data_IF_569146280836
#
_entry.id   IF_569146280836
#
_cell.length_a   1.000
_cell.length_b   1.000
_cell.length_c   1.000
_cell.angle_alpha   90.00
_cell.angle_beta   90.00
_cell.angle_gamma   90.00
#
_symmetry.space_group_name_H-M   'P 1'
#
loop_
_entity.id
_entity.type
_entity.pdbx_description
1 polymer ?
#
# COMPACT_ATOMS: atom_id res chain seq x y z
N UNK A 1 -16.13 -17.64 -37.72
CA UNK A 1 -16.26 -18.09 -36.16
C UNK A 1 -14.99 -16.87 -35.48
N UNK A 2 -14.58 -15.96 -35.68
CA UNK A 2 -13.63 -15.64 -34.44
C UNK A 2 -14.84 -14.25 -33.75
N UNK A 3 -15.77 -13.87 -34.58
CA UNK A 3 -16.58 -13.17 -33.89
C UNK A 3 -17.88 -13.69 -32.95
N UNK A 4 -18.04 -13.69 -31.21
CA UNK A 4 -18.56 -14.07 -30.02
C UNK A 4 -20.26 -13.91 -31.23
N UNK A 5 -21.02 -14.90 -30.58
CA UNK A 5 -22.17 -14.98 -30.93
C UNK A 5 -22.92 -15.07 -32.15
N UNK A 6 -22.26 -14.68 -33.47
CA UNK A 6 -22.57 -14.31 -34.34
C UNK A 6 -22.73 -15.35 -34.86
N UNK A 7 -22.10 -16.56 -34.94
CA UNK A 7 -22.65 -18.03 -35.74
C UNK A 7 -23.75 -18.37 -35.02
N UNK A 8 -23.71 -18.36 -33.90
CA UNK A 8 -25.02 -19.02 -33.36
C UNK A 8 -26.08 -18.16 -33.51
N UNK A 9 -25.80 -17.24 -33.63
CA UNK A 9 -27.66 -16.19 -33.69
C UNK A 9 -27.66 -15.75 -34.91
N UNK A 10 -26.89 -15.98 -35.94
CA UNK A 10 -27.16 -16.15 -37.45
C UNK A 10 -28.11 -17.84 -37.30
N UNK A 11 -27.41 -18.96 -37.15
CA UNK A 11 -28.09 -20.37 -37.32
C UNK A 11 -29.40 -20.32 -36.71
N UNK A 12 -29.14 -19.56 -35.54
CA UNK A 12 -31.00 -19.74 -35.16
C UNK A 12 -32.02 -19.13 -35.99
N UNK A 13 -31.67 -17.84 -36.35
CA UNK A 13 -31.79 -17.03 -37.25
C UNK A 13 -32.60 -17.92 -38.46
N UNK A 14 -31.27 -18.51 -39.22
CA UNK A 14 -31.62 -19.01 -40.70
C UNK A 14 -32.65 -20.18 -40.12
N UNK A 15 -32.45 -21.20 -38.85
CA UNK A 15 -33.72 -22.38 -38.71
C UNK A 15 -34.95 -21.70 -38.66
N UNK A 16 -35.05 -20.44 -37.71
CA UNK A 16 -36.52 -19.94 -37.49
C UNK A 16 -37.39 -19.05 -38.18
N UNK A 17 -36.83 -18.99 -39.50
CA UNK A 17 -37.32 -18.34 -41.14
C UNK A 17 -37.03 -19.26 -42.24
N UNK A 18 -37.08 -20.44 -41.82
CA UNK A 18 -36.73 -21.27 -42.73
C UNK A 18 -37.77 -22.52 -42.52
N UNK A 19 -38.72 -23.16 -43.62
CA UNK A 19 -39.71 -24.22 -43.92
C UNK A 19 -38.24 -25.26 -43.24
N UNK A 20 -38.55 -25.97 -42.43
CA UNK A 20 -37.67 -27.35 -41.86
C UNK A 20 -38.30 -27.96 -41.24
N UNK A 21 -38.23 -29.58 -41.77
CA UNK A 21 -38.40 -30.70 -40.85
C UNK A 21 -37.57 -31.22 -39.78
N UNK A 22 -36.45 -30.01 -39.83
CA UNK A 22 -35.92 -30.75 -38.63
C UNK A 22 -35.61 -29.85 -37.24
N UNK A 23 -34.94 -30.59 -36.08
CA UNK A 23 -35.44 -29.88 -34.75
C UNK A 23 -33.98 -28.97 -34.62
N UNK A 24 -34.28 -28.05 -34.00
CA UNK A 24 -33.23 -26.84 -34.06
C UNK A 24 -31.65 -27.47 -33.56
N UNK A 25 -30.99 -28.82 -32.62
CA UNK A 25 -30.39 -29.64 -32.14
C UNK A 25 -29.83 -30.17 -33.65
N UNK A 26 -30.17 -30.94 -34.41
CA UNK A 26 -30.25 -31.25 -35.72
C UNK A 26 -29.49 -30.61 -36.64
N UNK A 27 -30.75 -29.22 -37.32
CA UNK A 27 -30.28 -27.97 -37.80
C UNK A 27 -28.93 -27.56 -37.43
N UNK A 28 -28.24 -27.11 -36.22
CA UNK A 28 -27.24 -26.75 -35.68
C UNK A 28 -26.03 -28.15 -36.04
N UNK A 29 -26.04 -29.04 -36.13
CA UNK A 29 -24.95 -30.25 -36.17
C UNK A 29 -24.68 -30.14 -37.95
N UNK A 30 -26.07 -29.91 -38.34
CA UNK A 30 -25.59 -29.81 -39.85
C UNK A 30 -24.62 -28.63 -40.31
N UNK A 31 -25.52 -26.99 -40.27
CA UNK A 31 -24.71 -26.56 -39.69
C UNK A 31 -23.09 -26.64 -39.65
N UNK A 32 -22.87 -26.97 -38.42
CA UNK A 32 -21.08 -27.36 -37.57
C UNK A 32 -20.61 -28.37 -38.77
N UNK A 33 -21.41 -29.46 -39.30
CA UNK A 33 -20.82 -30.33 -40.05
C UNK A 33 -20.45 -29.41 -41.39
N UNK A 34 -21.56 -28.68 -42.39
CA UNK A 34 -21.39 -27.79 -43.19
C UNK A 34 -19.96 -26.99 -43.04
N UNK A 35 -19.77 -25.97 -41.89
CA UNK A 35 -18.90 -25.12 -42.15
C UNK A 35 -17.40 -26.05 -41.83
N UNK A 36 -17.47 -26.93 -41.48
CA UNK A 36 -16.29 -27.99 -40.89
C UNK A 36 -15.70 -28.37 -42.56
N UNK A 37 -16.91 -29.13 -43.38
CA UNK A 37 -16.63 -29.48 -44.95
C UNK A 37 -16.30 -28.48 -45.73
N UNK A 38 -16.85 -26.91 -45.63
CA UNK A 38 -16.45 -26.40 -46.01
C UNK A 38 -15.23 -25.46 -46.23
N UNK A 39 -14.18 -25.98 -44.95
CA UNK A 39 -13.05 -25.49 -44.59
C UNK A 39 -12.11 -26.25 -45.55
N UNK A 40 -12.59 -27.83 -44.85
CA UNK A 40 -11.48 -28.53 -45.83
C UNK A 40 -11.65 -28.08 -47.17
N UNK A 41 -12.43 -27.74 -48.02
CA UNK A 41 -12.61 -27.81 -49.40
C UNK A 41 -12.16 -26.89 -49.98
N UNK A 42 -11.96 -25.76 -48.78
CA UNK A 42 -11.25 -24.37 -49.29
C UNK A 42 -9.89 -24.68 -49.10
N UNK A 43 -9.30 -25.59 -47.76
CA UNK A 43 -7.76 -25.75 -47.56
C UNK A 43 -7.35 -27.04 -49.16
N UNK A 44 -8.32 -27.63 -49.71
CA UNK A 44 -7.94 -28.60 -50.78
C UNK A 44 -7.71 -27.70 -51.86
N UNK A 45 -8.84 -27.31 -52.28
CA UNK A 45 -8.51 -26.18 -52.96
C UNK A 45 -7.70 -24.91 -53.23
N UNK A 46 -6.98 -24.73 -51.74
CA UNK A 46 -5.52 -24.14 -52.11
C UNK A 46 -4.38 -24.83 -51.93
N UNK A 47 -4.14 -25.79 -51.62
CA UNK A 47 -3.42 -26.84 -52.46
C UNK A 47 -3.37 -27.15 -53.35
N UNK A 48 -4.36 -27.82 -54.13
CA UNK A 48 -4.33 -27.81 -55.45
C UNK A 48 -3.85 -26.71 -56.25
N UNK A 49 -4.18 -25.17 -55.95
CA UNK A 49 -4.18 -24.16 -56.81
C UNK A 49 -2.49 -23.75 -56.01
N UNK A 50 -2.17 -23.95 -55.08
CA UNK A 50 -0.64 -23.71 -54.59
C UNK A 50 0.06 -24.99 -54.50
N UNK A 51 0.34 -25.40 -55.25
CA UNK A 51 0.96 -27.04 -55.10
C UNK A 51 2.71 -27.15 -54.48
N UNK A 52 2.72 -27.43 -52.93
CA UNK A 52 3.75 -27.32 -52.59
C UNK A 52 4.87 -28.95 -53.59
N UNK A 53 6.31 -28.84 -53.71
CA UNK A 53 6.54 -29.93 -53.84
C UNK A 53 7.42 -31.03 -52.97
N UNK A 54 6.46 -32.06 -53.29
CA UNK A 54 6.81 -32.70 -52.17
C UNK A 54 8.42 -33.62 -51.65
N UNK A 55 8.19 -33.84 -50.16
CA UNK A 55 10.29 -34.01 -50.16
C UNK A 55 10.59 -32.73 -50.07
N UNK A 56 10.38 -31.50 -50.87
CA UNK A 56 11.44 -30.10 -50.36
C UNK A 56 11.30 -29.54 -49.52
N UNK A 57 12.16 -28.88 -48.81
CA UNK A 57 12.39 -28.39 -47.96
C UNK A 57 11.62 -27.01 -47.85
N UNK A 58 10.31 -26.77 -46.54
CA UNK A 58 9.86 -25.63 -46.42
C UNK A 58 10.84 -24.41 -46.42
N UNK A 59 10.43 -23.06 -46.91
CA UNK A 59 11.38 -22.00 -46.68
C UNK A 59 11.57 -21.50 -45.44
N UNK A 60 13.25 -21.13 -44.81
CA UNK A 60 13.20 -20.99 -43.43
C UNK A 60 12.44 -19.63 -43.18
N UNK A 61 12.22 -18.95 -43.94
CA UNK A 61 11.30 -17.12 -43.60
C UNK A 61 10.01 -17.73 -42.83
N UNK A 62 9.10 -18.92 -43.73
CA UNK A 62 7.71 -19.28 -43.60
C UNK A 62 7.81 -20.20 -41.77
N UNK A 63 9.02 -20.53 -42.01
CA UNK A 63 9.24 -21.25 -40.49
C UNK A 63 9.46 -20.45 -39.58
N UNK A 64 10.29 -20.06 -39.43
CA UNK A 64 10.97 -18.77 -38.70
C UNK A 64 10.21 -17.51 -38.09
N UNK A 65 9.50 -16.96 -39.25
CA UNK A 65 8.00 -16.10 -38.97
C UNK A 65 7.13 -16.17 -38.69
N UNK A 66 6.72 -17.78 -38.68
CA UNK A 66 4.93 -17.71 -38.49
C UNK A 66 5.40 -18.71 -37.13
N UNK A 67 6.74 -19.35 -36.59
CA UNK A 67 6.74 -19.98 -35.31
C UNK A 67 7.26 -19.03 -34.60
N UNK A 68 8.11 -17.87 -35.16
CA UNK A 68 8.55 -16.42 -34.22
C UNK A 68 7.48 -15.40 -33.74
N UNK A 69 6.38 -15.10 -34.67
CA UNK A 69 4.84 -14.84 -34.32
C UNK A 69 4.69 -15.08 -33.30
N UNK A 70 4.40 -16.49 -33.57
CA UNK A 70 3.61 -17.32 -32.23
C UNK A 70 4.47 -17.40 -30.90
N UNK A 71 5.56 -17.58 -30.92
CA UNK A 71 6.63 -17.32 -29.59
C UNK A 71 6.51 -15.94 -28.90
N UNK A 72 6.68 -15.36 -30.18
CA UNK A 72 6.56 -13.74 -29.63
C UNK A 72 5.28 -13.30 -29.03
N UNK A 73 4.00 -14.08 -29.37
CA UNK A 73 2.65 -13.53 -28.86
C UNK A 73 2.53 -14.75 -27.74
N UNK A 74 3.40 -15.61 -27.12
CA UNK A 74 2.94 -16.34 -26.07
C UNK A 74 3.99 -15.62 -24.81
N UNK A 75 5.18 -14.94 -25.25
CA UNK A 75 5.70 -14.71 -24.33
C UNK A 75 5.22 -13.19 -23.69
N UNK A 76 4.68 -12.64 -24.82
CA UNK A 76 3.84 -11.32 -24.43
C UNK A 76 2.39 -11.77 -23.60
N UNK A 77 2.26 -12.70 -23.59
CA UNK A 77 0.58 -12.73 -22.82
C UNK A 77 1.14 -13.14 -21.32
N UNK A 78 2.62 -13.48 -21.16
CA UNK A 78 2.77 -14.59 -19.63
C UNK A 78 3.28 -13.25 -19.48
N UNK A 79 4.49 -12.27 -20.14
CA UNK A 79 4.68 -10.94 -19.66
C UNK A 79 4.07 -9.79 -19.38
N UNK A 80 3.70 -9.37 -20.49
CA UNK A 80 2.70 -8.30 -20.46
C UNK A 80 1.62 -7.77 -19.42
N UNK A 81 1.22 -9.04 -18.45
CA UNK A 81 0.73 -8.69 -17.43
C UNK A 81 1.69 -8.47 -16.18
N UNK A 82 2.54 -8.96 -16.04
CA UNK A 82 3.68 -8.80 -14.96
C UNK A 82 4.37 -7.02 -15.50
N UNK A 83 4.06 -6.84 -16.52
CA UNK A 83 4.84 -5.52 -16.71
C UNK A 83 3.44 -4.51 -16.22
N UNK A 84 2.05 -4.78 -16.64
CA UNK A 84 1.06 -4.07 -16.55
C UNK A 84 1.31 -4.05 -14.51
N UNK A 85 1.42 -5.02 -13.72
CA UNK A 85 1.41 -4.83 -12.41
C UNK A 85 2.41 -3.97 -11.69
N UNK A 86 3.86 -4.15 -12.53
CA UNK A 86 5.05 -3.31 -11.51
C UNK A 86 4.83 -1.87 -12.27
N UNK A 87 4.30 -1.68 -13.23
CA UNK A 87 3.62 0.17 -13.39
C UNK A 87 2.58 0.28 -12.67
N UNK A 88 1.49 -0.61 -12.47
CA UNK A 88 0.67 -0.25 -11.61
C UNK A 88 0.52 0.25 -10.41
N UNK A 89 1.29 -0.77 -9.07
CA UNK A 89 1.12 -0.77 -7.91
C UNK A 89 1.82 0.57 -7.53
N UNK A 90 2.53 1.65 -8.09
CA UNK A 90 3.52 2.64 -7.85
C UNK A 90 2.43 4.18 -7.54
N UNK A 91 1.10 4.01 -6.65
CA UNK A 91 0.40 4.62 -6.45
C UNK A 91 0.57 4.99 -4.87
N UNK A 92 1.61 5.45 -4.15
CA UNK A 92 2.20 5.53 -2.59
C UNK A 92 0.60 6.26 -2.14
N UNK A 93 0.33 6.20 -1.29
CA UNK A 93 -1.14 6.87 -0.52
C UNK A 93 -0.23 7.04 0.84
N UNK A 94 -0.35 8.20 1.00
CA UNK A 94 -0.16 9.15 2.03
C UNK A 94 -0.80 8.77 3.39
N UNK A 95 0.09 8.70 4.27
CA UNK A 95 -0.57 8.25 5.63
C UNK A 95 -0.41 9.08 6.88
N UNK A 96 -0.83 10.36 6.99
CA UNK A 96 -1.05 11.37 7.92
C UNK A 96 -1.59 10.32 9.48
N UNK A 97 -0.66 10.91 10.42
CA UNK A 97 -1.81 10.42 11.42
C UNK A 97 -2.54 11.52 12.28
N UNK A 98 -3.79 10.97 12.60
CA UNK A 98 -4.97 11.80 12.95
C UNK A 98 -4.83 12.20 14.37
N UNK A 99 -4.25 11.36 15.12
CA UNK A 99 -4.12 11.83 16.70
C UNK A 99 -2.68 11.15 17.22
N UNK A 100 -2.41 12.08 18.15
CA UNK A 100 -0.70 11.75 18.79
C UNK A 100 -0.74 11.91 19.96
N UNK A 101 -1.23 11.02 21.03
CA UNK A 101 -0.62 11.07 22.31
C UNK A 101 0.39 10.60 22.81
N UNK A 102 0.90 11.94 24.07
CA UNK A 102 2.50 11.86 24.33
C UNK A 102 2.29 11.56 25.82
N UNK A 103 2.87 10.89 26.27
CA UNK A 103 2.76 10.60 27.91
C UNK A 103 4.42 10.73 28.74
N UNK A 104 4.56 11.69 29.66
CA UNK A 104 5.59 11.83 30.82
C UNK A 104 5.25 10.95 32.12
N UNK A 105 5.90 10.05 32.42
CA UNK A 105 5.97 9.50 33.98
C UNK A 105 6.97 8.99 34.42
N UNK A 106 6.98 9.32 36.15
CA UNK A 106 8.01 9.19 36.87
C UNK A 106 7.95 7.62 36.79
N UNK A 107 8.91 6.88 36.66
CA UNK A 107 8.84 5.50 37.87
C UNK A 107 8.13 4.45 37.16
N UNK A 108 7.09 3.81 38.37
CA UNK A 108 5.73 3.06 38.15
C UNK A 108 4.84 4.33 38.31
N UNK A 109 4.40 5.20 38.81
CA UNK A 109 3.65 6.17 38.80
C UNK A 109 2.43 6.38 38.02
N UNK A 110 1.65 6.94 38.33
CA UNK A 110 0.53 7.57 37.23
C UNK A 110 1.00 9.15 36.72
N UNK A 111 1.42 9.00 35.54
CA UNK A 111 1.61 9.91 33.85
C UNK A 111 1.78 11.42 34.38
N UNK A 112 2.82 11.91 34.99
CA UNK A 112 2.40 13.33 35.65
C UNK A 112 1.83 14.44 34.43
N UNK A 113 2.27 14.20 33.39
CA UNK A 113 1.73 15.12 31.90
C UNK A 113 1.26 13.99 30.70
N UNK A 114 -0.05 14.13 30.20
CA UNK A 114 -0.67 13.55 29.37
C UNK A 114 -1.30 14.20 28.27
N UNK A 115 -1.16 14.36 27.06
CA UNK A 115 -1.26 15.33 26.23
C UNK A 115 -1.89 14.50 24.86
N UNK A 116 -2.89 14.36 24.28
CA UNK A 116 -3.85 14.18 23.17
C UNK A 116 -3.41 15.40 21.97
N UNK A 117 -3.17 15.42 21.09
CA UNK A 117 -3.08 16.27 19.93
C UNK A 117 -3.93 15.37 18.72
N UNK A 118 -5.12 16.28 18.23
CA UNK A 118 -6.21 15.79 17.49
C UNK A 118 -6.32 17.03 16.15
N UNK A 119 -6.93 16.68 15.26
CA UNK A 119 -6.80 17.24 14.29
C UNK A 119 -7.15 18.96 14.22
N UNK A 120 -6.55 19.26 13.52
CA UNK A 120 -6.11 21.09 13.94
C UNK A 120 -4.24 21.33 14.69
N UNK A 121 -3.99 20.48 15.81
CA UNK A 121 -2.62 20.35 16.29
C UNK A 121 -1.64 19.83 15.64
N UNK A 122 -2.25 18.55 14.65
CA UNK A 122 -1.91 17.47 13.51
C UNK A 122 -1.83 18.04 11.96
N UNK A 123 -1.02 18.78 11.56
CA UNK A 123 -0.67 19.79 10.33
C UNK A 123 0.47 19.09 9.45
N UNK A 124 -0.04 18.56 8.30
CA UNK A 124 0.89 18.62 7.45
C UNK A 124 1.89 19.40 7.25
N UNK A 125 3.14 19.55 6.65
CA UNK A 125 4.63 19.97 6.98
C UNK A 125 4.68 20.88 5.46
N UNK A 126 4.23 21.86 5.81
CA UNK A 126 4.08 23.33 4.73
C UNK A 126 5.28 22.98 4.12
N UNK A 127 5.17 23.17 2.37
CA UNK A 127 6.19 22.48 1.74
C UNK A 127 7.55 24.00 1.45
N UNK A 128 7.34 24.59 2.26
CA UNK A 128 8.18 25.85 2.07
C UNK A 128 9.27 25.19 3.84
N UNK A 129 8.48 24.56 4.90
CA UNK A 129 9.60 24.06 5.23
C UNK A 129 9.75 23.03 5.12
N UNK A 130 9.44 22.49 4.44
CA UNK A 130 10.10 20.78 3.87
C UNK A 130 11.43 21.35 3.47
N UNK A 131 11.44 21.97 2.61
CA UNK A 131 12.42 22.99 1.85
C UNK A 131 13.65 23.40 2.94
N UNK A 132 13.13 24.11 4.07
CA UNK A 132 14.07 24.54 4.90
C UNK A 132 15.09 23.31 5.95
N UNK A 133 14.08 22.40 6.16
CA UNK A 133 14.14 21.29 7.01
C UNK A 133 15.80 20.54 5.90
N UNK A 134 15.49 19.77 4.50
CA UNK A 134 16.10 19.24 4.00
C UNK A 134 17.51 20.58 3.49
N UNK A 135 17.49 22.18 3.51
CA UNK A 135 18.33 22.92 3.64
C UNK A 135 19.22 22.45 5.03
N UNK A 136 18.94 22.85 6.46
CA UNK A 136 19.59 22.55 7.38
C UNK A 136 20.51 21.64 7.92
N UNK A 137 20.10 20.22 6.70
CA UNK A 137 20.40 18.65 6.71
C UNK A 137 21.00 18.65 5.54
N UNK A 138 22.05 19.34 4.70
CA UNK A 138 22.60 19.70 3.92
C UNK A 138 24.15 19.02 3.84
N UNK A 139 24.28 19.75 5.05
CA UNK A 139 26.00 18.82 5.56
C UNK A 139 25.94 17.36 5.61
N UNK A 140 24.71 16.87 5.96
CA UNK A 140 25.09 15.46 6.37
C UNK A 140 24.22 14.89 5.03
N UNK A 141 25.31 13.58 5.19
CA UNK A 141 24.35 12.51 3.80
C UNK A 141 23.61 11.74 4.43
N UNK A 142 23.87 11.32 5.43
CA UNK A 142 23.09 10.34 6.13
C UNK A 142 21.37 11.03 6.04
N UNK A 143 21.54 12.35 7.01
CA UNK A 143 20.14 12.86 7.00
C UNK A 143 19.35 13.30 5.44
N UNK A 144 20.34 13.39 4.61
CA UNK A 144 20.05 13.86 3.11
C UNK A 144 19.12 12.49 2.82
N UNK A 145 19.85 11.31 2.67
CA UNK A 145 19.70 10.08 2.25
C UNK A 145 18.66 9.54 2.76
N UNK A 146 17.81 9.85 4.20
CA UNK A 146 16.98 9.64 5.05
C UNK A 146 15.44 10.76 4.64
N UNK A 147 15.58 12.22 4.59
CA UNK A 147 14.84 12.77 4.08
C UNK A 147 14.35 12.75 2.60
N UNK A 148 14.99 11.99 1.47
CA UNK A 148 14.86 11.91 0.44
C UNK A 148 13.66 10.76 0.08
N UNK A 149 13.66 10.18 0.95
CA UNK A 149 12.70 8.33 1.01
C UNK A 149 11.26 9.30 1.47
N UNK A 150 10.95 10.68 1.60
CA UNK A 150 9.71 11.15 2.07
C UNK A 150 9.37 12.07 0.81
N UNK A 151 8.25 12.59 0.84
CA UNK A 151 7.94 13.51 0.47
C UNK A 151 6.97 15.02 1.34
N UNK A 152 7.23 16.25 1.34
CA UNK A 152 6.46 16.99 2.07
C UNK A 152 5.10 16.27 2.72
N UNK A 153 4.64 16.15 1.91
CA UNK A 153 2.98 15.58 2.40
C UNK A 153 2.60 14.02 3.35
N UNK A 154 4.25 13.43 3.61
CA UNK A 154 3.96 12.53 4.30
C UNK A 154 4.54 12.87 6.07
N UNK A 155 5.06 14.17 5.56
CA UNK A 155 5.60 14.84 7.22
C UNK A 155 4.56 15.21 7.79
N UNK A 156 4.53 15.29 9.22
CA UNK A 156 3.14 16.00 9.55
C UNK A 156 4.23 16.54 11.18
N UNK A 157 3.42 17.95 11.29
CA UNK A 157 3.84 18.27 12.44
C UNK A 157 3.02 18.52 13.60
N UNK A 158 3.72 17.97 14.78
CA UNK A 158 2.38 18.08 15.95
C UNK A 158 2.82 19.17 16.65
N UNK A 159 2.09 20.27 17.36
CA UNK A 159 1.60 21.25 17.97
C UNK A 159 1.20 21.02 18.92
N UNK A 160 2.01 20.24 20.49
CA UNK A 160 1.65 20.09 21.87
C UNK A 160 1.71 21.08 22.63
N UNK A 161 0.48 21.47 23.55
CA UNK A 161 0.17 22.63 24.22
C UNK A 161 1.12 22.41 25.51
N UNK A 162 1.58 22.91 26.32
CA UNK A 162 2.60 22.79 27.53
C UNK A 162 1.79 22.27 28.38
N UNK A 163 0.32 22.34 28.62
CA UNK A 163 -0.38 22.05 30.12
C UNK A 163 -1.19 20.20 29.77
N UNK A 164 -1.00 19.92 30.30
CA UNK A 164 -1.91 18.79 30.49
C UNK A 164 -2.86 18.10 30.34
N UNK A 165 -3.64 17.80 29.36
CA UNK A 165 -5.03 17.46 28.87
C UNK A 165 -5.77 16.35 30.08
N UNK A 166 -4.99 16.11 30.83
CA UNK A 166 -5.64 14.97 32.01
C UNK A 166 -4.88 15.76 33.25
N UNK A 167 -5.87 15.46 34.18
CA UNK A 167 -5.44 15.94 35.78
C UNK A 167 -4.78 14.67 36.45
N UNK A 168 -3.60 15.00 36.59
CA UNK A 168 -2.45 14.36 37.63
C UNK A 168 -3.73 13.34 38.48
N UNK A 169 -4.08 12.06 38.66
CA UNK A 169 -5.09 11.32 39.57
C UNK A 169 -4.29 10.74 40.46
N UNK A 170 -2.84 11.22 41.10
CA UNK A 170 -1.92 10.14 41.88
C UNK A 170 -2.52 10.07 43.34
N UNK A 171 -2.48 9.02 44.13
CA UNK A 171 -3.33 9.28 45.43
C UNK A 171 -2.20 9.62 46.22
N UNK A 172 -2.93 10.50 47.18
CA UNK A 172 -1.91 11.39 48.23
C UNK A 172 -0.28 10.19 48.92
N UNK A 173 -0.43 8.88 49.29
CA UNK A 173 0.56 7.66 49.32
C UNK A 173 1.11 7.43 48.08
N UNK A 174 0.56 7.56 47.15
CA UNK A 174 1.80 7.31 46.22
C UNK A 174 2.56 8.45 45.73
N UNK A 175 1.86 10.12 46.07
CA UNK A 175 3.04 11.36 45.59
C UNK A 175 3.46 11.07 47.12
N UNK A 176 3.87 10.73 48.22
CA UNK A 176 4.58 10.94 49.13
C UNK A 176 5.55 10.20 49.03
N UNK A 177 5.48 8.36 48.23
CA UNK A 177 6.07 7.16 48.44
C UNK A 177 6.80 8.09 46.93
N UNK A 178 6.64 8.64 46.07
CA UNK A 178 7.21 9.42 44.73
C UNK A 178 8.45 10.49 45.03
N UNK A 179 8.11 10.87 46.20
CA UNK A 179 8.60 12.43 46.66
C UNK A 179 9.74 11.78 47.65
N UNK A 180 9.78 10.72 47.97
CA UNK A 180 10.53 9.51 49.13
C UNK A 180 11.93 9.43 47.98
N UNK A 181 11.14 8.72 47.03
CA UNK A 181 11.86 8.23 46.09
C UNK A 181 12.80 8.83 45.44
N UNK A 182 12.14 9.87 44.92
CA UNK A 182 13.13 10.64 44.05
C UNK A 182 14.20 11.43 45.28
N UNK A 183 14.05 11.61 46.38
CA UNK A 183 14.77 12.22 47.51
C UNK A 183 16.43 11.07 47.39
N UNK A 184 16.04 10.00 47.26
CA UNK A 184 16.57 8.86 47.68
C UNK A 184 17.36 7.99 46.71
N UNK A 185 17.00 8.20 45.66
CA UNK A 185 17.49 6.97 44.25
C UNK A 185 17.30 7.44 43.44
N UNK A 186 17.68 7.26 42.05
CA UNK A 186 17.49 7.63 40.59
C UNK A 186 15.79 7.03 40.03
N UNK A 187 15.36 7.66 39.60
CA UNK A 187 13.85 7.51 38.98
C UNK A 187 14.07 7.32 37.67
N UNK A 188 13.18 6.68 37.11
CA UNK A 188 13.50 6.69 35.66
C UNK A 188 12.43 7.43 35.22
N UNK A 189 12.52 8.09 34.54
CA UNK A 189 11.83 9.51 33.34
C UNK A 189 11.53 8.56 32.19
N UNK A 190 10.05 8.09 32.24
CA UNK A 190 9.65 7.82 30.94
C UNK A 190 9.25 8.46 29.82
N UNK A 191 9.46 9.36 28.96
CA UNK A 191 8.53 9.95 28.24
C UNK A 191 7.98 9.03 26.77
N UNK A 192 6.70 8.41 26.20
CA UNK A 192 6.26 7.79 25.70
C UNK A 192 5.13 8.52 24.62
N UNK A 193 4.90 8.07 23.46
CA UNK A 193 3.96 8.85 22.41
C UNK A 193 3.29 7.42 22.06
N UNK A 194 2.62 7.49 21.29
CA UNK A 194 1.79 7.08 20.50
C UNK A 194 1.06 7.65 19.17
N UNK A 195 0.79 7.32 18.12
CA UNK A 195 0.38 7.75 16.73
C UNK A 195 -0.71 6.95 16.27
N UNK A 196 -1.86 7.14 15.95
CA UNK A 196 -3.25 6.81 15.34
C UNK A 196 -3.23 7.28 14.12
N UNK A 197 -3.58 6.22 13.23
CA UNK A 197 -3.82 6.29 11.81
C UNK A 197 -5.32 5.97 11.24
N UNK A 198 -6.08 6.48 10.28
CA UNK A 198 -7.01 5.91 9.89
C UNK A 198 -6.56 4.92 8.86
N UNK A 199 -7.07 3.79 9.00
CA UNK A 199 -6.38 2.71 8.11
C UNK A 199 -7.48 2.04 7.46
N UNK A 200 -7.99 2.65 5.99
CA UNK A 200 -8.75 1.88 4.91
C UNK A 200 -7.90 1.57 3.99
N UNK A 201 -8.20 -0.16 3.81
CA UNK A 201 -7.52 -0.75 3.22
C UNK A 201 -6.10 -0.80 3.04
N UNK A 202 -5.59 -0.32 3.49
CA UNK A 202 -3.75 -0.52 3.62
C UNK A 202 -3.03 -1.54 5.06
N UNK A 203 -2.33 -1.85 4.82
CA UNK A 203 -1.50 -3.14 5.57
C UNK A 203 -0.70 -2.10 6.64
N UNK A 204 -1.12 -0.77 6.96
CA UNK A 204 -0.23 -0.46 7.75
C UNK A 204 -0.66 -0.54 9.28
N UNK A 205 0.09 -0.64 10.42
CA UNK A 205 -0.15 -0.41 11.73
C UNK A 205 -1.19 0.92 12.24
N UNK A 206 -2.49 0.16 12.80
CA UNK A 206 -2.99 1.50 12.75
C UNK A 206 -2.96 2.56 14.02
N UNK A 207 -1.87 1.96 15.39
CA UNK A 207 -1.28 2.99 15.71
C UNK A 207 0.55 2.10 16.38
N UNK A 208 1.24 3.39 15.96
CA UNK A 208 2.31 3.02 16.10
C UNK A 208 2.67 3.83 17.12
N UNK A 209 3.88 3.27 18.40
CA UNK A 209 3.79 3.65 19.70
C UNK A 209 5.54 3.72 19.94
N UNK A 210 6.03 4.30 20.77
CA UNK A 210 7.33 4.05 20.95
C UNK A 210 7.79 4.72 22.73
N UNK A 211 8.67 4.64 23.22
CA UNK A 211 8.86 5.08 24.48
C UNK A 211 10.54 5.58 24.80
N UNK A 212 10.70 6.64 25.00
CA UNK A 212 12.21 7.00 25.68
C UNK A 212 11.83 6.63 27.20
N UNK A 213 12.73 5.97 27.77
CA UNK A 213 13.28 6.14 29.40
C UNK A 213 14.21 6.83 29.56
N UNK A 214 14.58 7.75 30.51
CA UNK A 214 15.68 8.45 30.67
C UNK A 214 16.30 8.15 32.73
N UNK A 215 16.99 8.02 32.96
CA UNK A 215 17.61 7.93 33.97
C UNK A 215 17.71 9.75 35.09
N UNK A 216 16.86 9.69 35.72
CA UNK A 216 16.90 10.76 36.43
C UNK A 216 18.10 10.79 37.82
N UNK A 217 19.61 10.73 37.18
CA UNK A 217 20.43 10.82 38.34
C UNK A 217 20.77 11.51 38.80
N UNK A 218 20.75 13.16 38.52
CA UNK A 218 20.77 14.40 38.66
C UNK A 218 20.18 14.68 40.25
N UNK A 219 20.93 14.73 41.50
CA UNK A 219 20.18 14.99 42.70
C UNK A 219 19.85 16.57 42.87
N UNK A 220 19.75 17.62 41.92
CA UNK A 220 19.78 18.98 42.11
C UNK A 220 18.47 18.65 41.55
N UNK A 221 18.08 18.28 40.02
CA UNK A 221 16.79 18.06 39.28
C UNK A 221 15.54 17.39 40.03
N UNK A 222 16.33 16.19 41.10
CA UNK A 222 15.43 15.49 41.58
C UNK A 222 14.97 16.48 42.98
N UNK A 223 15.89 16.81 43.53
CA UNK A 223 14.53 17.27 44.66
C UNK A 223 14.11 18.93 44.49
N UNK A 224 14.58 19.65 43.24
CA UNK A 224 13.66 20.41 42.93
C UNK A 224 12.34 20.08 42.03
N UNK A 225 12.08 19.20 41.67
CA UNK A 225 11.48 17.90 41.40
C UNK A 225 10.15 17.48 42.38
N UNK A 226 10.74 17.19 43.81
CA UNK A 226 10.68 16.72 44.80
C UNK A 226 9.82 17.80 45.49
N UNK A 227 10.21 18.70 45.30
CA UNK A 227 9.59 20.43 46.05
C UNK A 227 8.61 21.26 45.19
N UNK A 228 8.41 20.79 44.47
CA UNK A 228 7.31 20.79 43.49
C UNK A 228 6.33 20.30 43.53
N UNK A 229 6.79 18.98 43.53
CA UNK A 229 5.77 17.88 43.95
C UNK A 229 4.55 17.92 45.49
N UNK A 230 5.64 18.49 46.64
CA UNK A 230 4.90 19.32 48.19
C UNK A 230 3.86 20.28 48.28
N UNK A 231 4.29 21.35 46.57
CA UNK A 231 3.82 22.58 46.73
C UNK A 231 4.51 23.62 47.31
N UNK A 232 6.11 23.47 47.44
CA UNK A 232 6.81 24.25 48.13
C UNK A 232 7.39 24.81 47.06
N UNK A 233 7.02 26.12 46.70
CA UNK A 233 7.96 26.95 45.65
C UNK A 233 9.41 27.15 45.78
#
# INVERSE_FOLDING_TARGET
MLIPFLYELRSLMDWIWTDTSMNLTNWLKMEDIFANVFLLKCQRRAEEEYPTPRGSRRSSLTKYGLGGVMLFAIILVIWFPLLLFSLGNTVGQTLLPHDCTVELSLGGYEPIFKISAQQGNLRQLPYDSWVRLQAEYKSNAAAQAFLANYDAADVAVVTLNGNSTAIWTVSPPSQEALIAELRRSAVPLRLSWAFSRTVDNTNAEKVVSNERTVQLSDQDVRQSLADMLRGTP
#
